data_IF_963304019085
#
_entry.id   IF_963304019085
#
_cell.length_a   1.000
_cell.length_b   1.000
_cell.length_c   1.000
_cell.angle_alpha   90.00
_cell.angle_beta   90.00
_cell.angle_gamma   90.00
#
_symmetry.space_group_name_H-M   'P 1'
#
loop_
_entity.id
_entity.type
_entity.pdbx_description
1 polymer ?
#
# COMPACT_ATOMS: atom_id res chain seq x y z
N UNK A 1 19.19 -2.99 -22.99
CA UNK A 1 19.81 -2.80 -21.30
C UNK A 1 18.59 -2.51 -20.11
N UNK A 2 17.19 -1.95 -20.92
CA UNK A 2 16.27 -1.58 -19.73
C UNK A 2 15.50 -3.30 -18.92
N UNK A 3 15.46 -4.42 -19.43
CA UNK A 3 15.12 -5.34 -19.06
C UNK A 3 15.47 -5.70 -17.84
N UNK A 4 16.85 -5.15 -17.05
CA UNK A 4 16.79 -5.31 -15.50
C UNK A 4 16.25 -4.59 -14.04
N UNK A 5 15.52 -3.53 -15.27
CA UNK A 5 14.80 -2.67 -14.48
C UNK A 5 13.40 -2.86 -13.86
N UNK A 6 13.04 -3.98 -14.80
CA UNK A 6 11.61 -4.28 -14.76
C UNK A 6 11.54 -5.53 -14.09
N UNK A 7 12.58 -5.92 -13.65
CA UNK A 7 12.75 -7.02 -12.11
C UNK A 7 12.54 -6.33 -10.87
N UNK A 8 12.57 -5.30 -10.76
CA UNK A 8 12.63 -4.77 -9.50
C UNK A 8 11.75 -4.51 -8.90
N UNK A 9 11.55 -4.24 -7.59
CA UNK A 9 10.10 -4.71 -7.01
C UNK A 9 9.35 -3.43 -6.93
N UNK A 10 8.17 -2.29 -7.19
CA UNK A 10 7.85 -1.46 -7.40
C UNK A 10 6.18 -1.36 -6.95
N UNK A 11 6.19 -0.31 -6.00
CA UNK A 11 4.60 -0.27 -5.57
C UNK A 11 3.43 0.91 -6.52
N UNK A 12 2.63 0.62 -6.45
CA UNK A 12 1.35 0.81 -6.63
C UNK A 12 0.31 1.08 -6.31
N UNK A 13 -0.57 2.18 -6.62
CA UNK A 13 -1.71 2.46 -5.87
C UNK A 13 -3.13 1.81 -6.82
N UNK A 14 -3.07 0.30 -6.74
CA UNK A 14 -4.31 -0.10 -7.16
C UNK A 14 -5.65 0.18 -6.93
N UNK A 15 -6.09 0.71 -5.93
CA UNK A 15 -7.34 1.48 -5.75
C UNK A 15 -6.95 2.46 -4.79
N UNK A 16 -8.15 3.21 -4.65
CA UNK A 16 -8.38 4.47 -4.13
C UNK A 16 -9.77 4.89 -3.60
N UNK A 17 -10.58 4.24 -2.84
CA UNK A 17 -11.73 4.65 -2.81
C UNK A 17 -11.99 5.67 -1.83
N UNK A 18 -12.47 6.88 -1.97
CA UNK A 18 -13.21 7.57 -0.71
C UNK A 18 -14.68 7.58 -1.27
N UNK A 19 -15.42 7.61 0.74
CA UNK A 19 -16.38 7.61 0.58
C UNK A 19 -17.16 8.36 1.34
N UNK A 20 -18.21 9.05 1.22
CA UNK A 20 -18.70 9.64 2.80
C UNK A 20 -19.74 8.66 3.19
N UNK A 21 -19.88 8.57 4.64
CA UNK A 21 -20.65 8.13 5.18
C UNK A 21 -21.08 8.66 6.45
N UNK A 22 -21.01 9.45 6.65
CA UNK A 22 -21.86 10.79 7.60
C UNK A 22 -21.13 12.67 6.98
N UNK A 23 -22.30 12.97 8.32
CA UNK A 23 -21.99 14.57 7.74
C UNK A 23 -20.44 15.12 7.62
N UNK A 24 -19.65 14.85 8.69
CA UNK A 24 -18.31 14.87 8.61
C UNK A 24 -17.50 13.67 8.43
N UNK A 25 -17.63 12.65 8.12
CA UNK A 25 -17.47 11.31 8.05
C UNK A 25 -16.65 10.69 7.22
N UNK A 26 -15.65 10.08 6.68
CA UNK A 26 -15.50 9.46 5.29
C UNK A 26 -15.02 8.65 5.51
N UNK A 27 -15.02 7.70 4.80
CA UNK A 27 -14.64 6.06 4.72
C UNK A 27 -12.87 6.04 3.05
N UNK A 28 -12.14 5.79 3.50
CA UNK A 28 -10.95 5.89 2.85
C UNK A 28 -10.53 4.10 2.50
N UNK A 29 -10.49 3.97 1.58
CA UNK A 29 -10.64 1.95 1.19
C UNK A 29 -9.31 2.44 0.10
N UNK A 30 -8.04 2.05 0.56
CA UNK A 30 -6.23 2.09 0.27
C UNK A 30 -6.36 0.60 -0.64
N UNK A 31 -6.19 0.21 -1.57
CA UNK A 31 -5.62 -0.94 -2.04
C UNK A 31 -3.76 -0.45 -2.75
N UNK A 32 -2.93 -1.49 -2.27
CA UNK A 32 -1.30 -0.63 -2.73
C UNK A 32 -0.97 -2.07 -3.20
N UNK A 33 -0.75 -2.53 -4.31
CA UNK A 33 0.19 -3.50 -5.09
C UNK A 33 1.72 -3.49 -5.05
N UNK A 34 2.71 -4.57 -5.16
CA UNK A 34 3.29 -4.19 -6.07
C UNK A 34 3.32 -4.65 -7.31
N UNK A 35 3.48 -4.02 -8.18
CA UNK A 35 3.61 -4.22 -9.94
C UNK A 35 4.86 -4.69 -10.57
N UNK A 36 5.60 -4.79 -9.41
CA UNK A 36 7.36 -5.38 -9.83
C UNK A 36 7.32 -7.04 -10.24
N UNK A 37 8.80 -7.38 -9.97
CA UNK A 37 8.45 -8.72 -10.91
C UNK A 37 9.34 -9.48 -9.01
N UNK A 38 10.47 -8.67 -8.47
CA UNK A 38 10.46 -9.16 -7.23
C UNK A 38 9.95 -8.69 -6.27
N UNK A 39 9.85 -9.97 -4.78
CA UNK A 39 8.83 -9.17 -3.75
C UNK A 39 10.10 -7.68 -3.37
N UNK A 40 8.92 -7.14 -2.28
CA UNK A 40 9.55 -5.71 -1.39
C UNK A 40 10.50 -6.17 -0.63
N UNK A 41 10.43 -7.35 -0.14
CA UNK A 41 11.89 -7.85 0.03
C UNK A 41 12.85 -8.25 -0.35
N UNK A 42 13.11 -8.10 -2.16
CA UNK A 42 14.05 -8.77 -2.89
C UNK A 42 14.34 -10.31 -2.65
N UNK A 43 14.92 -10.43 -1.53
CA UNK A 43 15.50 -11.89 -1.48
C UNK A 43 15.09 -11.93 -0.31
N UNK A 44 14.80 -13.37 -0.02
CA UNK A 44 14.42 -14.47 1.39
C UNK A 44 15.01 -13.59 2.51
N UNK A 45 16.68 -14.16 2.17
CA UNK A 45 17.67 -13.49 3.91
C UNK A 45 17.60 -12.39 4.12
N UNK A 46 16.83 -11.45 3.27
CA UNK A 46 16.17 -10.13 3.47
C UNK A 46 15.25 -9.71 4.59
N UNK A 47 14.24 -10.84 4.12
CA UNK A 47 13.21 -10.93 4.91
C UNK A 47 13.26 -11.61 6.73
N UNK A 48 14.27 -12.90 6.15
CA UNK A 48 14.57 -13.15 7.25
C UNK A 48 15.59 -12.68 8.65
N UNK A 49 16.55 -11.93 8.03
CA UNK A 49 17.08 -10.88 8.62
C UNK A 49 16.83 -9.64 9.32
N UNK A 50 15.40 -9.73 9.02
CA UNK A 50 14.41 -8.28 9.15
C UNK A 50 15.89 -6.63 8.76
N UNK A 51 16.51 -6.82 7.60
CA UNK A 51 17.09 -5.94 7.22
C UNK A 51 16.86 -5.12 6.48
N UNK A 52 15.86 -5.11 6.19
CA UNK A 52 14.95 -4.40 5.65
C UNK A 52 13.42 -4.22 6.74
N UNK A 53 11.95 -2.70 6.34
CA UNK A 53 11.07 -2.51 6.55
C UNK A 53 9.98 -2.97 5.84
N UNK A 54 8.81 -3.78 6.12
CA UNK A 54 7.75 -4.05 5.79
C UNK A 54 7.00 -2.49 4.82
N UNK A 55 6.35 -2.68 3.54
CA UNK A 55 5.42 -1.84 3.20
C UNK A 55 4.42 -1.01 3.86
N UNK A 56 4.47 0.61 4.34
CA UNK A 56 3.69 1.01 5.18
C UNK A 56 3.15 2.72 4.45
N UNK A 57 1.78 2.45 5.26
CA UNK A 57 1.12 3.73 4.63
C UNK A 57 0.87 5.02 5.68
N UNK A 58 1.33 5.69 6.00
CA UNK A 58 1.29 7.11 6.80
C UNK A 58 0.31 7.96 6.26
N UNK A 59 -0.94 8.01 6.99
CA UNK A 59 -1.90 9.52 6.68
C UNK A 59 -1.48 10.35 7.74
N UNK A 60 -1.26 11.39 6.96
CA UNK A 60 -1.38 13.27 7.76
C UNK A 60 -2.71 13.83 7.69
N UNK A 61 -2.65 14.05 8.65
CA UNK A 61 -4.02 14.86 9.02
C UNK A 61 -3.73 16.08 9.58
N UNK A 62 -4.69 17.02 8.62
CA UNK A 62 -4.66 18.38 9.33
C UNK A 62 -5.30 18.72 10.88
N UNK A 63 -4.76 20.10 10.98
CA UNK A 63 -5.31 20.33 12.46
C UNK A 63 -6.97 20.35 12.02
N UNK A 64 -7.66 19.70 13.51
CA UNK A 64 -9.23 19.27 13.44
C UNK A 64 -9.95 18.53 12.71
N UNK A 65 -9.01 17.22 12.16
CA UNK A 65 -9.16 15.71 11.78
C UNK A 65 -8.69 15.21 12.73
N UNK A 66 -9.51 13.97 12.75
CA UNK A 66 -9.19 13.04 13.42
C UNK A 66 -9.65 11.50 13.04
N UNK A 67 -8.99 10.15 13.26
CA UNK A 67 -9.34 8.79 12.84
C UNK A 67 -10.08 8.20 13.78
N UNK A 68 -11.12 7.97 13.52
CA UNK A 68 -12.33 7.06 13.94
C UNK A 68 -11.59 6.08 14.04
N UNK A 69 -11.37 5.49 12.57
CA UNK A 69 -11.03 4.14 12.97
C UNK A 69 -9.65 4.06 12.07
N UNK A 70 -8.37 2.89 12.35
CA UNK A 70 -7.52 2.89 11.49
C UNK A 70 -6.41 3.92 12.57
N UNK A 71 -5.33 4.29 11.97
CA UNK A 71 -3.85 4.61 12.68
C UNK A 71 -3.06 6.09 11.52
N UNK A 72 -3.01 6.82 12.23
CA UNK A 72 -2.09 7.69 11.09
C UNK A 72 -1.09 6.86 10.49
N UNK A 73 -0.21 5.15 11.49
CA UNK A 73 0.75 4.86 10.43
C UNK A 73 0.36 3.06 10.52
N UNK A 74 0.34 2.71 9.47
CA UNK A 74 -0.42 1.24 9.26
C UNK A 74 0.66 0.27 8.32
N UNK A 75 0.98 -0.82 8.85
CA UNK A 75 1.89 -1.79 8.20
C UNK A 75 1.58 -3.19 8.19
N UNK A 76 0.86 -4.02 6.63
CA UNK A 76 0.29 -5.42 7.11
C UNK A 76 1.74 -6.43 6.51
N UNK A 77 3.00 -5.64 6.17
CA UNK A 77 4.30 -6.42 5.83
C UNK A 77 4.55 -6.38 4.50
N UNK A 78 5.70 -7.40 3.95
CA UNK A 78 5.82 -7.20 2.65
C UNK A 78 4.79 -8.14 1.46
N UNK A 79 4.68 -7.10 0.72
CA UNK A 79 4.04 -7.63 -0.89
C UNK A 79 5.05 -8.30 -1.47
N UNK A 80 4.61 -9.81 -2.16
CA UNK A 80 4.98 -10.68 -3.04
C UNK A 80 5.24 -9.97 -4.78
N UNK A 81 6.31 -10.81 -4.93
CA UNK A 81 5.95 -10.30 -6.49
C UNK A 81 5.72 -11.30 -7.60
N UNK A 82 5.57 -11.03 -9.32
CA UNK A 82 5.02 -11.68 -10.07
C UNK A 82 6.57 -13.02 -9.70
N UNK A 83 7.70 -12.93 -9.60
CA UNK A 83 8.37 -14.33 -9.10
C UNK A 83 7.65 -15.24 -8.30
N UNK A 84 6.92 -15.19 -7.47
CA UNK A 84 6.57 -16.29 -6.53
C UNK A 84 4.93 -16.69 -7.45
N UNK A 85 5.07 -16.39 -8.61
CA UNK A 85 4.05 -17.08 -9.90
C UNK A 85 3.96 -17.76 -10.48
N UNK A 86 5.39 -18.23 -10.71
CA UNK A 86 5.65 -18.52 -12.19
C UNK A 86 5.25 -20.43 -11.69
N UNK A 87 5.55 -21.05 -10.75
CA UNK A 87 4.87 -22.26 -10.71
C UNK A 87 3.35 -22.60 -10.48
N UNK A 88 2.49 -21.40 -10.34
CA UNK A 88 1.19 -21.42 -10.51
C UNK A 88 0.76 -21.69 -11.68
N UNK A 89 0.97 -21.24 -12.76
CA UNK A 89 0.47 -21.43 -14.22
C UNK A 89 0.73 -23.21 -14.23
N UNK A 90 1.70 -23.71 -13.56
CA UNK A 90 2.68 -25.30 -13.85
C UNK A 90 1.36 -26.21 -12.84
N UNK A 91 1.01 -25.74 -11.95
CA UNK A 91 0.55 -26.39 -10.83
C UNK A 91 -1.41 -26.62 -10.85
N UNK A 92 -1.69 -25.56 -11.89
CA UNK A 92 -3.25 -24.79 -11.59
C UNK A 92 -3.36 -24.98 -10.72
N UNK A 93 -2.47 -24.09 -10.03
CA UNK A 93 -3.28 -24.10 -8.85
C UNK A 93 -3.72 -22.13 -8.74
N UNK A 94 -4.80 -21.60 -7.66
CA UNK A 94 -5.17 -20.62 -7.64
C UNK A 94 -4.20 -19.33 -7.16
N UNK A 95 -4.44 -18.19 -8.12
CA UNK A 95 -3.07 -17.15 -7.76
C UNK A 95 -3.14 -16.82 -6.49
N UNK A 96 -2.66 -16.77 -5.29
CA UNK A 96 -2.72 -15.58 -4.32
C UNK A 96 -2.54 -14.17 -4.50
N UNK A 97 -3.21 -13.35 -3.62
CA UNK A 97 -3.14 -11.81 -3.68
C UNK A 97 -2.23 -11.65 -2.81
N UNK A 98 -1.39 -12.00 -2.45
CA UNK A 98 -0.15 -11.35 -1.40
C UNK A 98 0.79 -10.31 -2.16
N UNK A 99 1.02 -10.03 -3.40
CA UNK A 99 1.19 -8.32 -3.92
C UNK A 99 -0.02 -7.77 -3.67
N UNK A 100 -0.45 -7.68 -2.73
CA UNK A 100 -1.63 -6.59 -2.70
C UNK A 100 -1.18 -6.34 -1.03
N UNK A 101 -1.61 -5.33 -0.60
CA UNK A 101 -2.62 -4.49 0.61
C UNK A 101 -3.57 -3.87 0.77
N UNK A 102 -4.99 -4.30 1.62
CA UNK A 102 -6.06 -3.43 1.65
C UNK A 102 -5.65 -2.89 3.30
N UNK A 103 -5.95 -1.35 3.50
CA UNK A 103 -6.31 -0.72 4.25
C UNK A 103 -7.29 -0.07 4.23
N UNK A 104 -7.77 0.26 5.49
CA UNK A 104 -9.24 0.81 5.56
C UNK A 104 -9.17 1.57 6.76
N UNK A 105 -9.50 3.48 6.49
CA UNK A 105 -9.93 4.51 7.36
C UNK A 105 -11.19 4.75 7.34
N UNK A 106 -11.40 5.58 9.00
CA UNK A 106 -12.56 5.97 8.69
C UNK A 106 -12.04 7.40 9.57
N UNK A 107 -12.38 8.59 8.82
CA UNK A 107 -12.10 9.67 9.41
C UNK A 107 -12.72 11.01 9.38
N UNK A 108 -12.78 11.45 10.66
CA UNK A 108 -13.65 12.90 10.64
C UNK A 108 -13.22 13.90 10.78
N UNK A 109 -13.25 14.50 9.62
CA UNK A 109 -13.14 15.36 9.47
C UNK A 109 -14.33 16.29 8.40
N UNK A 110 -14.74 17.71 8.08
CA UNK A 110 -14.90 18.63 7.29
C UNK A 110 -15.21 18.70 6.00
N UNK A 111 -15.58 18.70 5.14
CA UNK A 111 -15.85 18.62 4.04
C UNK A 111 -14.95 19.52 3.54
N UNK A 112 -13.87 18.98 2.26
CA UNK A 112 -13.35 20.23 2.11
C UNK A 112 -11.42 19.71 2.27
N UNK A 113 -11.73 18.65 3.47
CA UNK A 113 -10.44 18.82 4.25
C UNK A 113 -8.98 18.27 3.39
N UNK A 114 -7.85 18.40 3.20
CA UNK A 114 -6.95 17.74 2.22
C UNK A 114 -6.43 17.21 3.39
N UNK A 115 -6.15 16.09 3.24
CA UNK A 115 -5.08 14.93 3.81
C UNK A 115 -3.89 14.63 3.16
N UNK A 116 -2.60 14.23 4.32
CA UNK A 116 -1.49 13.80 2.94
C UNK A 116 -1.45 11.99 2.92
N UNK A 117 -1.12 11.36 2.32
CA UNK A 117 -1.05 9.91 2.32
C UNK A 117 0.68 9.64 1.27
N UNK A 118 1.46 8.82 2.62
CA UNK A 118 2.79 8.75 2.23
C UNK A 118 2.81 6.78 2.06
N UNK A 119 3.17 6.70 0.81
CA UNK A 119 3.31 4.75 0.94
C UNK A 119 4.42 4.57 0.96
N UNK A 120 5.12 3.67 1.35
CA UNK A 120 6.87 3.92 1.96
C UNK A 120 7.01 2.16 1.63
N UNK A 121 8.11 2.09 0.77
CA UNK A 121 9.08 0.86 1.00
C UNK A 121 10.38 1.62 0.52
N UNK A 122 11.46 0.48 1.46
CA UNK A 122 12.69 0.86 1.28
C UNK A 122 13.28 0.24 -0.09
N UNK A 123 12.66 -0.52 -0.64
CA UNK A 123 13.42 -0.98 -2.22
C UNK A 123 12.23 -0.84 -3.50
N UNK A 124 10.92 -0.79 -3.04
CA UNK A 124 10.10 -0.62 -4.11
C UNK A 124 9.32 0.94 -4.61
N UNK A 125 10.14 1.86 -3.78
CA UNK A 125 9.77 3.30 -4.05
C UNK A 125 9.22 3.92 -2.69
N UNK A 126 8.72 4.99 -3.37
CA UNK A 126 7.84 5.61 -2.27
C UNK A 126 6.77 6.68 -3.35
N UNK A 127 5.21 6.61 -2.58
CA UNK A 127 4.59 7.75 -3.21
C UNK A 127 3.74 8.73 -2.13
N UNK A 128 4.00 9.73 -2.95
CA UNK A 128 3.14 10.92 -2.08
C UNK A 128 2.18 11.23 -3.07
N UNK A 129 1.02 11.57 -1.92
CA UNK A 129 -0.41 11.61 -2.74
C UNK A 129 -1.20 12.59 -1.82
N UNK A 130 -1.79 13.29 -2.14
CA UNK A 130 -2.81 14.44 -1.17
C UNK A 130 -4.44 13.82 -1.77
N UNK A 131 -4.72 13.74 -0.77
CA UNK A 131 -6.55 13.60 -0.93
C UNK A 131 -7.55 14.52 -0.41
N UNK A 132 -8.24 14.93 -1.09
CA UNK A 132 -9.83 15.88 -0.59
C UNK A 132 -10.51 15.21 -0.40
N UNK A 133 -11.42 15.43 1.06
CA UNK A 133 -12.61 14.71 1.36
C UNK A 133 -13.58 15.30 1.24
N UNK A 134 -14.62 14.76 0.04
CA UNK A 134 -15.44 15.56 -0.84
C UNK A 134 -16.60 14.92 -0.55
#
# INVERSE_FOLDING_TARGET
>A
MLSLGELLPHIAIQSMKLTKIGANKFHLNLVVENNGFLPTYTSQQSKIRQAIRPVRVELVLPEGASFASGKHREELGHLEGRSNKLDVAASHAESPTDNRLRLEWVIEAPKGTKIGMNILSERAGTIHQEVVLE
#
